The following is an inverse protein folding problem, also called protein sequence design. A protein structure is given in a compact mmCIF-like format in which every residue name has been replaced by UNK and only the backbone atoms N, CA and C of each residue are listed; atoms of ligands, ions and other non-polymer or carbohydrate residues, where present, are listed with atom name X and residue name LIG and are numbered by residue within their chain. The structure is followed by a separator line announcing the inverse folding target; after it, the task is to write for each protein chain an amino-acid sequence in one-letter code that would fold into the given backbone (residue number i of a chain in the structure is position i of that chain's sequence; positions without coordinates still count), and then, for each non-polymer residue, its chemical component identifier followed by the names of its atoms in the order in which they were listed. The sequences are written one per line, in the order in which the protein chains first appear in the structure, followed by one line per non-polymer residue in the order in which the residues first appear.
data_IF_228075611617
#
_entry.id   IF_228075611617
#
_cell.length_a   1.000
_cell.length_b   1.000
_cell.length_c   1.000
_cell.angle_alpha   90.00
_cell.angle_beta   90.00
_cell.angle_gamma   90.00
#
_symmetry.space_group_name_H-M   'P 1'
#
loop_
_entity.id
_entity.type
_entity.pdbx_description
1 polymer ?
#
# COMPACT_ATOMS: atom_id res chain seq x y z
N UNK A 1 -10.72 9.23 10.18
CA UNK A 1 -10.69 7.72 9.68
C UNK A 1 -9.92 8.19 8.36
N UNK A 2 -8.95 7.02 8.07
CA UNK A 2 -7.96 6.87 7.05
C UNK A 2 -9.27 7.31 5.95
N UNK A 3 -8.02 7.97 5.08
CA UNK A 3 -8.67 7.68 3.66
C UNK A 3 -8.13 6.68 3.06
N UNK A 4 -8.30 6.11 2.21
CA UNK A 4 -8.09 5.06 1.27
C UNK A 4 -7.67 5.23 -0.04
N UNK A 5 -6.90 4.04 -0.92
CA UNK A 5 -6.54 3.91 -2.33
C UNK A 5 -7.04 2.59 -2.79
N UNK A 6 -8.80 2.68 -3.17
CA UNK A 6 -9.12 0.78 -3.78
C UNK A 6 -8.99 1.38 -5.24
N UNK A 7 -8.12 0.39 -5.56
CA UNK A 7 -7.80 0.18 -7.71
C UNK A 7 -8.97 -1.15 -7.47
N UNK A 8 -9.26 -1.41 -9.20
CA UNK A 8 -9.66 -2.54 -9.54
C UNK A 8 -8.64 -3.40 -10.13
N UNK A 9 -8.39 -4.69 -10.13
CA UNK A 9 -7.78 -5.75 -9.96
C UNK A 9 -7.67 -6.45 -11.45
N UNK A 10 -7.71 -5.97 -12.64
CA UNK A 10 -8.20 -6.50 -13.76
C UNK A 10 -7.34 -6.31 -14.87
N UNK A 11 -6.60 -5.06 -14.76
CA UNK A 11 -5.39 -4.98 -15.74
C UNK A 11 -3.78 -5.61 -15.01
N UNK A 12 -3.62 -6.50 -15.67
CA UNK A 12 -2.12 -6.84 -15.10
C UNK A 12 -1.05 -6.48 -15.52
N UNK A 13 -1.19 -5.36 -16.51
CA UNK A 13 0.08 -4.30 -16.89
C UNK A 13 0.03 -2.97 -16.08
N UNK A 14 -1.04 -2.88 -15.09
CA UNK A 14 -1.38 -1.73 -14.43
C UNK A 14 -1.16 -0.47 -15.08
N UNK A 15 -1.41 -0.48 -16.72
CA UNK A 15 -1.00 0.77 -17.62
C UNK A 15 -2.43 1.77 -17.14
N UNK A 16 -3.47 1.21 -16.91
CA UNK A 16 -4.80 1.75 -16.36
C UNK A 16 -5.49 1.44 -15.32
N UNK A 17 -5.48 2.18 -14.12
CA UNK A 17 -6.09 1.80 -13.14
C UNK A 17 -7.24 2.62 -12.96
N UNK A 18 -8.69 2.06 -12.62
CA UNK A 18 -9.62 3.08 -11.85
C UNK A 18 -9.11 3.09 -10.54
N UNK A 19 -8.88 3.64 -9.95
CA UNK A 19 -8.77 4.34 -8.36
C UNK A 19 -9.81 4.75 -7.63
N UNK A 20 -9.99 4.46 -6.50
CA UNK A 20 -11.22 4.99 -5.85
C UNK A 20 -10.40 5.74 -4.70
N UNK A 21 -10.80 7.04 -4.47
CA UNK A 21 -10.17 7.63 -3.05
C UNK A 21 -11.68 7.76 -2.36
N UNK A 22 -11.76 7.50 -0.93
CA UNK A 22 -12.91 7.83 -0.49
C UNK A 22 -11.96 7.60 1.17
N UNK A 23 -12.84 7.46 2.04
CA UNK A 23 -12.92 7.30 3.57
C UNK A 23 -13.66 6.70 4.75
N UNK A 24 -12.83 5.35 5.37
CA UNK A 24 -13.72 4.40 6.18
C UNK A 24 -13.24 4.55 7.35
N UNK A 25 -14.23 4.09 8.57
CA UNK A 25 -13.80 4.19 9.65
C UNK A 25 -13.30 2.01 9.56
N UNK A 26 -13.64 1.62 8.84
CA UNK A 26 -13.03 -0.41 8.67
C UNK A 26 -12.96 -0.18 7.04
N UNK A 27 -11.90 0.09 6.71
CA UNK A 27 -11.74 -0.62 4.81
C UNK A 27 -11.95 -1.36 4.51
N UNK A 28 -11.54 -2.59 5.51
CA UNK A 28 -12.29 -4.13 5.06
C UNK A 28 -13.20 -4.45 4.64
N UNK A 29 -14.32 -3.78 5.66
CA UNK A 29 -15.95 -3.87 5.22
C UNK A 29 -15.88 -3.04 4.59
N UNK A 30 -15.43 -2.00 3.87
CA UNK A 30 -15.70 -1.01 2.84
C UNK A 30 -15.47 -1.74 1.66
N UNK A 31 -14.40 -2.02 1.36
CA UNK A 31 -14.24 -2.91 0.52
C UNK A 31 -14.90 -3.85 0.02
N UNK A 32 -15.23 -4.89 0.89
CA UNK A 32 -16.56 -6.10 0.49
C UNK A 32 -18.06 -5.14 0.67
N UNK A 33 -18.30 -4.62 0.66
CA UNK A 33 -19.20 -3.93 0.58
C UNK A 33 -19.13 -3.34 -0.85
N UNK A 34 -17.90 -2.59 -0.63
CA UNK A 34 -17.81 -2.23 -2.82
C UNK A 34 -18.07 -3.40 -3.38
N UNK A 35 -17.28 -4.22 -3.47
CA UNK A 35 -17.00 -5.50 -3.70
C UNK A 35 -18.25 -5.96 -4.10
N UNK A 36 -19.61 -6.04 -3.78
CA UNK A 36 -20.91 -6.75 -3.77
C UNK A 36 -21.34 -5.74 -5.46
N UNK A 37 -21.20 -4.39 -5.40
CA UNK A 37 -21.89 -3.65 -6.75
C UNK A 37 -20.55 -3.52 -8.07
N UNK A 38 -19.46 -4.04 -8.00
CA UNK A 38 -18.37 -4.07 -8.96
C UNK A 38 -18.76 -5.41 -9.75
N UNK A 39 -18.61 -5.34 -10.89
CA UNK A 39 -17.79 -6.76 -11.71
C UNK A 39 -16.66 -7.16 -11.60
N UNK A 40 -15.81 -5.97 -10.94
CA UNK A 40 -14.35 -5.92 -11.08
C UNK A 40 -13.97 -6.52 -9.49
N UNK A 41 -12.75 -7.00 -9.54
CA UNK A 41 -11.92 -7.40 -8.35
C UNK A 41 -11.72 -6.26 -7.99
N UNK A 42 -11.84 -5.84 -6.89
CA UNK A 42 -11.62 -4.57 -6.00
C UNK A 42 -10.14 -4.79 -4.89
N UNK A 43 -8.92 -4.19 -4.94
CA UNK A 43 -8.12 -4.12 -4.08
C UNK A 43 -7.70 -2.91 -3.68
N UNK A 44 -6.86 -3.16 -2.03
CA UNK A 44 -6.47 -1.75 -1.43
C UNK A 44 -5.24 -1.67 -1.72
N UNK A 45 -5.06 -0.31 -2.37
CA UNK A 45 -3.53 -0.01 -2.57
C UNK A 45 -2.40 0.48 -1.20
N UNK A 46 -3.50 1.73 -0.35
CA UNK A 46 -3.05 2.00 1.14
C UNK A 46 -3.90 2.57 1.42
N UNK A 47 -3.58 3.26 2.45
CA UNK A 47 -4.29 4.27 3.17
C UNK A 47 -3.31 5.59 3.99
N UNK A 48 -4.07 6.78 4.30
CA UNK A 48 -3.84 7.79 5.39
C UNK A 48 -4.57 7.85 6.14
N UNK A 49 -3.69 7.81 7.15
CA UNK A 49 -4.42 8.49 8.38
C UNK A 49 -4.46 10.18 8.56
N UNK A 50 -5.31 10.87 8.92
CA UNK A 50 -5.57 12.06 9.18
C UNK A 50 -6.64 12.26 9.93
N UNK A 51 -6.28 13.67 11.24
CA UNK A 51 -7.31 14.08 11.95
C UNK A 51 -8.08 15.15 11.46
N UNK A 52 -7.70 15.16 9.71
CA UNK A 52 -8.65 16.13 9.04
C UNK A 52 -9.59 15.23 7.91
N UNK A 53 -9.60 14.00 8.17
CA UNK A 53 -9.99 13.32 6.81
C UNK A 53 -11.17 13.75 6.12
N UNK A 54 -11.33 14.57 6.49
CA UNK A 54 -12.23 15.71 5.35
C UNK A 54 -11.85 16.24 4.30
N UNK A 55 -10.83 17.03 5.12
CA UNK A 55 -10.37 18.08 4.57
C UNK A 55 -9.43 17.04 3.44
N UNK A 56 -8.40 15.85 4.10
CA UNK A 56 -7.76 15.42 3.17
C UNK A 56 -8.53 14.74 1.84
N UNK A 57 -9.43 14.11 2.35
CA UNK A 57 -10.45 13.48 1.29
C UNK A 57 -10.37 14.85 0.13
N UNK A 58 -11.01 15.64 0.30
CA UNK A 58 -11.34 17.07 -0.53
C UNK A 58 -10.03 17.56 -1.63
N UNK A 59 -9.14 17.62 -1.11
CA UNK A 59 -8.06 17.67 -1.31
C UNK A 59 -7.30 17.07 -2.44
N UNK A 60 -7.26 15.81 -1.80
CA UNK A 60 -7.38 14.67 -2.97
C UNK A 60 -8.10 14.85 -4.20
N UNK A 61 -9.25 14.33 -3.88
CA UNK A 61 -9.78 15.05 -5.20
C UNK A 61 -9.94 16.29 -5.94
N UNK A 62 -9.77 17.38 -5.62
CA UNK A 62 -9.41 18.51 -6.37
C UNK A 62 -8.42 18.31 -6.76
N UNK A 63 -7.01 17.66 -5.86
CA UNK A 63 -5.79 17.32 -6.93
C UNK A 63 -6.29 16.53 -8.55
N UNK A 64 -6.54 15.77 -7.99
CA UNK A 64 -7.13 14.82 -9.24
C UNK A 64 -8.21 14.60 -9.93
N UNK A 65 -8.81 16.01 -9.88
CA UNK A 65 -10.05 16.17 -10.64
C UNK A 65 -10.09 16.44 -12.23
N UNK A 66 -8.88 16.16 -12.80
CA UNK A 66 -8.77 16.50 -14.31
C UNK A 66 -8.98 14.43 -14.94
N UNK A 67 -8.37 13.67 -13.54
CA UNK A 67 -8.24 12.30 -14.00
C UNK A 67 -9.46 11.73 -13.12
N UNK A 68 -10.48 12.56 -13.08
CA UNK A 68 -12.17 12.21 -12.35
C UNK A 68 -12.91 11.28 -13.13
N UNK A 69 -13.06 10.08 -13.14
CA UNK A 69 -13.88 9.20 -14.29
C UNK A 69 -15.65 9.72 -13.85
N UNK A 70 -15.77 9.39 -12.77
CA UNK A 70 -17.14 9.78 -11.88
C UNK A 70 -17.12 9.64 -10.68
N UNK A 71 -17.86 10.46 -9.76
CA UNK A 71 -17.68 10.59 -8.63
C UNK A 71 -16.30 10.78 -7.95
N UNK A 72 -16.39 9.78 -7.45
CA UNK A 72 -14.78 8.89 -6.04
C UNK A 72 -14.18 8.36 -7.42
N UNK A 73 -14.38 8.01 -8.52
CA UNK A 73 -13.28 7.49 -9.00
C UNK A 73 -12.59 7.81 -9.88
N UNK A 74 -11.10 7.76 -10.03
CA UNK A 74 -9.83 8.17 -10.68
C UNK A 74 -9.58 7.15 -11.78
N UNK A 75 -8.40 7.97 -12.57
CA UNK A 75 -8.04 7.05 -13.45
C UNK A 75 -5.88 7.78 -12.92
N UNK A 76 -5.66 6.44 -12.35
CA UNK A 76 -4.16 6.65 -11.64
C UNK A 76 -3.21 6.00 -11.99
N UNK A 77 -2.36 6.28 -12.29
CA UNK A 77 -0.91 5.47 -12.49
C UNK A 77 -1.01 4.77 -10.91
N UNK A 78 -0.24 3.39 -10.90
CA UNK A 78 0.29 3.20 -9.13
C UNK A 78 1.88 4.10 -8.40
N UNK A 79 2.54 4.88 -9.79
CA UNK A 79 3.33 5.62 -9.18
C UNK A 79 2.65 7.02 -8.59
N UNK A 80 1.94 7.04 -9.31
CA UNK A 80 1.16 8.73 -8.55
C UNK A 80 0.32 8.09 -7.13
N UNK A 81 -0.55 7.04 -6.50
CA UNK A 81 -0.71 6.87 -5.34
C UNK A 81 0.56 6.32 -4.36
N UNK A 82 1.75 5.97 -5.39
CA UNK A 82 2.91 5.41 -4.04
C UNK A 82 3.49 6.60 -3.48
N UNK A 83 3.67 8.33 -4.71
CA UNK A 83 3.68 9.24 -4.58
C UNK A 83 3.60 10.10 -3.24
N UNK A 84 2.11 9.90 -3.43
CA UNK A 84 1.17 10.42 -2.81
C UNK A 84 0.99 9.83 -1.24
N UNK A 85 1.31 8.50 -1.12
CA UNK A 85 1.31 7.77 0.50
C UNK A 85 2.54 8.33 0.66
N UNK A 86 3.74 8.21 0.00
CA UNK A 86 5.85 9.01 0.55
C UNK A 86 5.46 10.45 1.02
N UNK A 87 4.61 11.37 0.57
CA UNK A 87 4.32 12.31 0.35
C UNK A 87 3.88 12.51 2.27
N UNK A 88 3.10 12.02 2.69
CA UNK A 88 2.44 11.59 4.17
C UNK A 88 3.42 11.28 5.02
N UNK A 89 4.43 10.52 4.63
CA UNK A 89 5.37 9.76 5.39
C UNK A 89 4.52 8.92 6.73
N UNK A 90 5.15 8.47 8.34
CA UNK A 90 4.70 7.87 8.94
C UNK A 90 3.22 8.02 9.31
N UNK A 91 1.90 9.08 8.70
CA UNK A 91 0.52 8.45 8.86
C UNK A 91 -0.03 7.46 7.50
N UNK A 92 1.32 7.56 6.62
CA UNK A 92 0.53 6.68 5.79
C UNK A 92 1.22 5.03 5.68
N UNK A 93 0.26 4.11 4.54
CA UNK A 93 0.87 2.85 4.44
C UNK A 93 -0.05 2.52 3.18
N UNK A 94 1.14 1.28 2.44
CA UNK A 94 0.67 0.66 1.57
C UNK A 94 -0.27 -0.71 1.90
N UNK A 95 -0.86 -1.02 1.70
CA UNK A 95 -1.19 -2.47 1.54
C UNK A 95 -0.12 -3.40 0.97
N UNK A 96 0.52 -4.04 2.71
CA UNK A 96 1.38 -4.93 1.89
C UNK A 96 0.62 -6.64 1.70
N UNK A 97 0.88 -7.14 1.13
CA UNK A 97 0.43 -9.07 1.30
C UNK A 97 0.09 -8.88 2.37
N UNK A 98 0.70 -9.34 3.60
CA UNK A 98 -0.41 -9.23 4.75
C UNK A 98 -1.29 -8.60 5.76
N UNK A 99 -1.13 -7.40 5.06
CA UNK A 99 -2.53 -6.60 5.14
C UNK A 99 -3.55 -6.24 4.18
N UNK A 100 -3.12 -6.95 2.69
CA UNK A 100 -4.02 -7.23 1.63
C UNK A 100 -4.69 -8.10 2.36
N UNK A 101 -6.17 -8.11 2.43
CA UNK A 101 -6.90 -8.91 2.62
C UNK A 101 -7.55 -9.93 2.10
N UNK A 102 -6.41 -10.67 0.82
CA UNK A 102 -6.73 -11.63 -0.06
C UNK A 102 -6.01 -12.98 0.82
N UNK A 103 -6.36 -14.16 0.52
CA UNK A 103 -5.78 -15.54 -0.04
C UNK A 103 -5.99 -15.42 -1.08
N UNK A 104 -4.70 -15.69 -1.36
CA UNK A 104 -4.07 -15.88 -3.16
C UNK A 104 -3.91 -17.16 -3.14
N UNK A 105 -4.70 -17.79 -4.16
CA UNK A 105 -4.94 -19.42 -4.35
C UNK A 105 -2.89 -20.15 -4.03
N UNK A 106 -3.14 -21.07 -4.12
CA UNK A 106 -2.06 -22.62 -3.99
C UNK A 106 -1.66 -22.71 -5.61
N UNK A 107 -0.37 -22.34 -5.89
CA UNK A 107 0.07 -23.11 -7.58
C UNK A 107 1.25 -24.05 -6.90
N UNK A 108 1.40 -24.69 -7.75
CA UNK A 108 1.57 -25.95 -7.81
C UNK A 108 3.47 -26.60 -7.97
N UNK A 109 3.92 -25.69 -8.12
CA UNK A 109 5.66 -25.76 -9.18
C UNK A 109 6.37 -25.33 -7.93
N UNK A 110 6.81 -24.93 -6.59
CA UNK A 110 7.82 -25.16 -5.81
C UNK A 110 8.86 -24.24 -6.06
N UNK A 111 8.66 -23.13 -6.66
CA UNK A 111 9.92 -22.03 -6.59
C UNK A 111 9.10 -20.67 -5.50
N UNK A 112 9.82 -20.92 -4.60
CA UNK A 112 9.66 -19.28 -4.10
C UNK A 112 10.29 -17.63 -5.20
N UNK A 113 9.35 -17.43 -5.61
CA UNK A 113 9.28 -15.88 -6.42
C UNK A 113 9.25 -14.58 -5.57
N UNK A 114 9.94 -14.33 -4.65
CA UNK A 114 10.05 -13.25 -3.26
C UNK A 114 9.25 -11.71 -4.61
N UNK A 115 8.32 -11.74 -4.35
CA UNK A 115 7.12 -10.78 -4.78
C UNK A 115 7.43 -9.58 -3.80
N UNK A 116 7.58 -8.31 -4.29
CA UNK A 116 7.71 -7.14 -3.27
C UNK A 116 6.55 -7.23 -2.40
N UNK A 117 6.64 -6.13 -1.51
CA UNK A 117 5.53 -6.14 -0.70
C UNK A 117 4.00 -5.47 -1.23
N UNK A 118 4.54 -4.40 -2.24
CA UNK A 118 3.40 -4.14 -2.67
C UNK A 118 2.63 -4.45 -3.93
N UNK A 119 1.51 -4.85 -4.66
CA UNK A 119 1.12 -5.55 -5.54
C UNK A 119 1.21 -4.67 -6.59
N UNK A 120 1.27 -3.25 -6.87
CA UNK A 120 1.43 -2.35 -7.75
C UNK A 120 2.43 -1.96 -8.72
N UNK A 121 3.82 -2.51 -7.99
CA UNK A 121 4.96 -2.11 -8.32
C UNK A 121 5.81 -2.34 -6.95
N UNK A 122 7.33 -2.08 -7.46
CA UNK A 122 8.16 -2.66 -6.58
C UNK A 122 8.22 -1.23 -5.67
N UNK A 123 8.86 -1.73 -4.20
CA UNK A 123 8.93 -0.68 -3.04
C UNK A 123 10.38 -1.19 -2.38
N UNK A 124 11.07 0.03 -1.79
CA UNK A 124 11.94 -0.03 -0.98
C UNK A 124 12.06 -0.20 0.17
N UNK A 125 12.46 -1.02 1.04
CA UNK A 125 12.71 -1.24 2.69
C UNK A 125 12.55 -0.41 3.35
N UNK A 126 13.83 0.77 2.54
CA UNK A 126 13.74 2.34 3.43
C UNK A 126 12.84 3.45 3.48
N UNK A 127 11.66 2.97 2.37
CA UNK A 127 10.84 4.18 1.86
C UNK A 127 9.11 3.16 2.58
N UNK A 128 8.76 1.83 2.44
CA UNK A 128 8.24 1.18 3.22
C UNK A 128 8.67 0.09 3.86
N UNK A 129 8.20 -0.02 5.32
CA UNK A 129 8.16 -0.83 6.15
C UNK A 129 7.64 -2.34 5.39
N UNK A 130 8.33 -3.61 4.96
CA UNK A 130 7.78 -4.50 4.47
C UNK A 130 6.31 -5.41 5.17
N UNK A 131 6.65 -4.80 6.44
CA UNK A 131 5.41 -6.19 7.57
C UNK A 131 3.85 -5.08 7.42
N UNK A 132 4.62 -3.93 8.57
CA UNK A 132 3.19 -3.03 8.02
C UNK A 132 2.76 -2.15 6.94
N UNK A 133 3.65 -1.84 6.00
CA UNK A 133 3.16 -1.08 4.89
C UNK A 133 3.68 0.21 5.27
N UNK A 134 3.90 1.05 6.68
CA UNK A 134 4.44 2.23 6.75
C UNK A 134 5.32 3.25 5.93
N UNK A 135 4.64 4.43 5.39
CA UNK A 135 5.72 4.55 4.32
C UNK A 135 7.21 6.13 5.34
N UNK A 136 7.35 5.48 6.67
CA UNK A 136 8.56 5.80 7.37
C UNK A 136 9.92 4.67 7.00
N UNK A 137 9.74 3.92 6.21
CA UNK A 137 10.63 2.90 5.62
C UNK A 137 10.36 2.17 7.24
N UNK A 138 11.94 1.31 7.28
CA UNK A 138 13.05 1.37 8.51
C UNK A 138 14.07 2.50 8.46
N UNK A 139 14.03 2.71 9.67
CA UNK A 139 15.04 3.80 10.61
C UNK A 139 16.45 3.23 11.47
N UNK A 140 17.32 3.31 10.84
CA UNK A 140 18.51 2.86 12.12
C UNK A 140 18.05 3.57 13.61
N UNK A 141 18.21 2.57 14.64
CA UNK A 141 18.53 3.13 15.62
C UNK A 141 19.56 2.75 16.71
N UNK A 142 19.88 3.66 17.47
CA UNK A 142 21.63 3.46 17.96
C UNK A 142 21.14 2.65 18.53
N UNK A 143 20.26 2.32 19.71
CA UNK A 143 20.08 2.09 21.15
C UNK A 143 20.31 0.61 20.62
N UNK A 144 19.82 -0.06 19.54
CA UNK A 144 19.92 -1.67 18.79
C UNK A 144 20.89 -1.43 18.14
N UNK A 145 21.33 -1.23 17.31
CA UNK A 145 22.37 -0.86 16.71
C UNK A 145 21.70 -1.43 15.02
N UNK A 146 20.58 -1.53 14.76
CA UNK A 146 19.81 -1.76 13.72
C UNK A 146 18.89 -1.31 13.22
N UNK A 147 18.43 -1.12 11.78
CA UNK A 147 17.15 -0.67 11.67
C UNK A 147 15.93 -1.56 12.32
N UNK A 148 15.09 -0.42 12.35
CA UNK A 148 13.75 -0.63 12.45
C UNK A 148 12.87 0.29 12.01
N UNK A 149 11.34 -0.31 12.31
CA UNK A 149 10.24 0.23 11.71
C UNK A 149 9.42 1.08 13.01
N UNK A 150 9.30 2.57 12.83
CA UNK A 150 9.03 3.44 14.21
C UNK A 150 7.66 3.33 14.53
N UNK A 151 6.65 2.55 13.33
CA UNK A 151 4.98 2.07 13.51
C UNK A 151 5.31 0.23 14.19
N UNK A 152 5.66 -0.64 13.23
CA UNK A 152 4.98 -1.79 13.99
C UNK A 152 6.61 -2.65 14.98
N UNK A 153 7.57 -1.27 14.79
CA UNK A 153 8.51 -2.36 15.99
C UNK A 153 9.26 -3.37 15.35
N UNK A 154 8.77 -3.98 13.72
CA UNK A 154 10.11 -4.78 13.16
C UNK A 154 11.51 -4.54 13.26
N UNK A 155 12.18 -5.16 13.62
CA UNK A 155 13.39 -5.14 13.52
C UNK A 155 14.29 -6.26 12.48
N UNK A 156 15.19 -5.79 11.37
CA UNK A 156 15.03 -6.64 9.97
C UNK A 156 16.71 -6.50 10.62
N UNK A 157 16.69 -7.99 11.06
CA UNK A 157 18.05 -8.37 11.12
C UNK A 157 18.59 -9.16 9.56
N UNK A 158 19.70 -8.47 8.89
CA UNK A 158 19.94 -8.56 7.60
C UNK A 158 21.04 -10.38 8.71
N UNK A 159 20.63 -11.59 7.89
CA UNK A 159 21.06 -12.75 8.01
C UNK A 159 22.65 -12.74 7.38
N UNK A 160 23.66 -12.05 7.69
CA UNK A 160 25.08 -12.69 6.73
C UNK A 160 25.27 -13.75 6.45
N UNK A 161 25.02 -13.70 5.22
CA UNK A 161 25.68 -14.73 4.24
C UNK A 161 26.88 -15.42 5.16
N UNK A 162 26.62 -16.17 5.57
CA UNK A 162 28.36 -17.07 5.95
C UNK A 162 28.99 -16.82 5.28
N UNK A 163 30.27 -15.81 5.21
CA UNK A 163 31.65 -15.96 4.09
C UNK A 163 31.58 -17.08 3.94
N UNK A 164 31.84 -17.01 2.74
CA UNK A 164 32.85 -18.33 2.05
C UNK A 164 34.37 -17.79 2.86
N UNK A 165 34.45 -19.00 3.56
CA UNK A 165 36.17 -19.26 3.98
C UNK A 165 37.12 -19.36 2.83
N UNK A 166 38.58 -18.44 2.73
CA UNK A 166 39.03 -18.70 1.50
C UNK A 166 39.81 -19.63 1.44
#
# INVERSE_FOLDING_TARGET
MPVYFIAENENDDHSSLRVKIGRSRNIEVRLRTLQTGSPYDLKLMGWIESDDDRQLEQALHDRYSEQCIRLEWFYLQPEVVLNELKSHGISSYIATKENTFEIMSREKDGVPEYYGPWKWGDVDDSEFCPKCGCSCGLQYNENYGTDRCLKCGIIYEYEEEPGEEP
#
